data_IF_681090257412
#
_entry.id   IF_681090257412
#
_cell.length_a   1.000
_cell.length_b   1.000
_cell.length_c   1.000
_cell.angle_alpha   90.00
_cell.angle_beta   90.00
_cell.angle_gamma   90.00
#
_symmetry.space_group_name_H-M   'P 1'
#
loop_
_entity.id
_entity.type
_entity.pdbx_description
1 polymer ?
#
# COMPACT_ATOMS: atom_id res chain seq x y z
N UNK A 1 33.09 41.86 24.63
CA UNK A 1 33.44 40.52 24.92
C UNK A 1 33.04 40.64 26.55
N UNK A 2 32.54 39.77 27.26
CA UNK A 2 32.87 39.55 28.75
C UNK A 2 33.88 38.54 29.02
N UNK A 3 34.79 38.77 30.15
CA UNK A 3 35.52 37.77 30.61
C UNK A 3 34.61 36.70 31.92
N UNK A 4 35.28 35.56 31.33
CA UNK A 4 34.55 34.00 32.09
C UNK A 4 35.14 34.03 33.46
N UNK A 5 34.28 33.96 34.59
CA UNK A 5 35.13 34.36 35.88
C UNK A 5 35.79 33.03 36.60
N UNK A 6 35.43 32.13 35.75
CA UNK A 6 35.68 30.75 36.09
C UNK A 6 37.35 30.14 35.70
N UNK A 7 37.95 30.69 34.56
CA UNK A 7 38.94 30.38 33.55
C UNK A 7 39.52 31.54 33.10
N UNK A 8 39.13 33.07 33.47
CA UNK A 8 39.68 33.57 32.54
C UNK A 8 39.81 34.21 31.01
N UNK A 9 38.95 33.16 30.37
CA UNK A 9 39.13 33.41 29.14
C UNK A 9 38.01 34.44 28.46
N UNK A 10 38.20 35.39 27.21
CA UNK A 10 37.42 35.99 26.53
C UNK A 10 36.33 35.36 25.88
N UNK A 11 34.80 35.32 25.93
CA UNK A 11 34.12 35.00 25.86
C UNK A 11 32.45 36.02 25.09
N UNK A 12 31.94 35.30 24.05
CA UNK A 12 30.99 36.63 24.09
C UNK A 12 29.79 36.84 24.65
N UNK A 13 29.29 38.23 24.88
CA UNK A 13 28.70 38.60 26.33
C UNK A 13 26.92 37.53 26.59
N UNK A 14 26.61 37.25 25.73
CA UNK A 14 25.38 36.52 25.72
C UNK A 14 25.86 35.24 25.71
N UNK A 15 26.82 34.62 26.08
CA UNK A 15 27.18 33.48 26.52
C UNK A 15 26.74 32.99 28.00
N UNK A 16 25.77 31.88 27.89
CA UNK A 16 25.03 30.92 28.91
C UNK A 16 25.89 29.76 29.40
N UNK A 17 27.31 29.36 28.97
CA UNK A 17 27.87 28.57 28.98
C UNK A 17 29.31 29.13 28.21
N UNK A 18 30.10 28.74 28.76
CA UNK A 18 31.67 28.83 28.64
C UNK A 18 32.09 27.64 27.62
N UNK A 19 32.91 27.91 26.57
CA UNK A 19 33.62 27.00 26.15
C UNK A 19 34.46 26.28 26.17
N UNK A 20 35.34 27.47 26.97
CA UNK A 20 36.62 26.78 27.46
C UNK A 20 36.63 25.96 28.73
N UNK A 21 35.91 26.36 29.83
CA UNK A 21 35.60 25.43 30.74
C UNK A 21 34.14 24.90 31.26
N UNK A 22 33.23 25.25 30.21
CA UNK A 22 31.81 24.18 30.64
C UNK A 22 30.80 25.16 31.46
N UNK A 23 32.15 25.54 32.25
CA UNK A 23 30.99 26.87 33.46
C UNK A 23 29.49 27.51 32.81
N UNK A 24 28.16 26.79 33.30
CA UNK A 24 27.09 28.13 33.36
C UNK A 24 27.16 28.81 34.04
N UNK A 25 26.67 30.10 32.96
CA UNK A 25 27.20 31.68 33.61
C UNK A 25 25.34 32.29 33.24
N UNK A 26 24.53 31.45 33.72
CA UNK A 26 22.82 31.61 33.52
C UNK A 26 22.82 32.75 35.04
N UNK A 27 23.65 32.50 36.17
CA UNK A 27 22.87 33.19 37.69
C UNK A 27 24.10 34.18 37.99
N UNK A 28 23.66 35.47 38.35
CA UNK A 28 24.47 36.55 38.37
C UNK A 28 24.56 36.60 39.94
N UNK A 29 24.19 35.90 41.18
CA UNK A 29 24.62 35.55 42.17
C UNK A 29 25.38 34.77 42.81
N UNK A 30 25.86 34.25 42.06
CA UNK A 30 27.58 33.25 42.51
C UNK A 30 28.54 33.66 43.01
N UNK A 31 28.97 35.03 42.85
CA UNK A 31 30.30 35.51 42.96
C UNK A 31 29.98 36.35 44.46
N UNK A 32 30.47 35.40 45.79
CA UNK A 32 30.83 35.95 46.82
C UNK A 32 32.13 35.07 47.36
N UNK A 33 33.07 35.80 47.79
CA UNK A 33 34.50 35.17 48.06
C UNK A 33 34.93 33.86 48.71
N UNK A 34 35.32 33.17 48.75
CA UNK A 34 36.15 32.50 49.17
C UNK A 34 37.13 33.16 50.10
N UNK A 35 36.77 33.13 51.81
CA UNK A 35 37.64 33.13 52.81
C UNK A 35 38.09 31.41 53.64
N UNK A 36 39.53 31.55 53.73
CA UNK A 36 40.64 31.06 54.37
C UNK A 36 40.06 30.50 55.59
N UNK A 37 39.78 29.53 55.83
CA UNK A 37 40.49 29.14 57.47
C UNK A 37 40.58 27.50 57.50
N UNK A 38 41.60 27.58 58.02
CA UNK A 38 42.67 26.38 58.47
C UNK A 38 42.67 25.87 59.74
N UNK A 39 43.06 24.42 59.93
CA UNK A 39 43.26 23.65 60.95
C UNK A 39 41.92 22.56 61.23
N UNK A 40 41.68 21.34 61.52
CA UNK A 40 42.37 20.73 61.71
C UNK A 40 42.62 19.03 61.88
N UNK A 41 43.66 18.26 62.15
CA UNK A 41 43.47 16.93 61.45
C UNK A 41 43.09 15.75 61.86
N UNK A 42 42.99 14.71 61.14
CA UNK A 42 43.02 13.21 61.99
C UNK A 42 41.34 12.50 61.80
N UNK A 43 41.03 12.23 60.68
CA UNK A 43 39.98 11.13 60.31
C UNK A 43 38.70 11.44 59.29
N UNK A 44 38.99 12.83 58.44
CA UNK A 44 37.84 12.58 57.32
C UNK A 44 38.00 12.54 56.14
N UNK A 45 39.53 11.59 55.85
CA UNK A 45 39.48 11.06 54.78
C UNK A 45 39.00 10.00 54.05
N UNK A 46 38.65 8.91 55.25
CA UNK A 46 37.74 7.78 54.71
C UNK A 46 36.54 7.68 54.76
N UNK A 47 36.16 8.49 55.46
CA UNK A 47 34.64 8.70 55.45
C UNK A 47 33.99 9.31 54.41
N UNK A 48 34.49 10.33 54.01
CA UNK A 48 34.29 11.49 53.14
C UNK A 48 33.99 11.66 51.45
N UNK A 49 35.17 10.12 51.58
CA UNK A 49 35.21 9.33 49.84
C UNK A 49 33.73 8.45 49.87
N UNK A 50 33.70 7.55 50.92
CA UNK A 50 32.94 6.79 51.30
C UNK A 50 31.15 7.32 50.60
N UNK A 51 31.07 8.57 51.17
CA UNK A 51 30.29 9.28 51.22
C UNK A 51 29.33 9.82 49.98
N UNK A 52 30.70 10.75 49.12
CA UNK A 52 30.55 10.59 48.18
C UNK A 52 30.32 9.94 47.27
N UNK A 53 30.97 8.83 46.88
CA UNK A 53 30.41 7.66 46.21
C UNK A 53 28.82 6.91 46.02
N UNK A 54 28.73 7.19 47.42
CA UNK A 54 26.65 6.95 47.63
C UNK A 54 26.49 7.77 47.27
N UNK A 55 26.85 9.23 46.97
CA UNK A 55 25.54 10.29 46.31
C UNK A 55 25.46 10.40 45.15
N UNK A 56 26.34 8.99 44.04
CA UNK A 56 25.99 9.41 42.61
C UNK A 56 25.47 8.03 41.92
N UNK A 57 25.27 7.25 43.04
CA UNK A 57 24.79 6.14 42.57
C UNK A 57 22.82 6.34 43.24
N UNK A 58 22.40 6.61 42.83
CA UNK A 58 20.62 6.63 42.66
C UNK A 58 20.32 5.65 43.17
N UNK A 59 19.82 5.33 44.35
CA UNK A 59 19.61 4.43 45.06
C UNK A 59 18.46 3.56 44.15
N UNK A 60 18.70 2.39 43.36
CA UNK A 60 17.54 1.80 42.33
C UNK A 60 16.40 1.34 43.52
N UNK A 61 15.27 1.90 42.65
CA UNK A 61 14.29 1.77 43.85
C UNK A 61 13.50 0.43 42.81
N UNK A 62 13.80 0.13 41.89
CA UNK A 62 12.86 -0.68 40.95
C UNK A 62 12.65 -2.44 41.78
N UNK A 63 11.56 -2.38 41.92
CA UNK A 63 10.81 -3.93 42.51
C UNK A 63 10.86 -3.90 44.30
N UNK A 64 10.82 -2.70 44.71
CA UNK A 64 9.81 -2.07 46.02
C UNK A 64 8.88 -1.94 45.76
N UNK A 65 8.21 -2.64 44.72
CA UNK A 65 6.51 -2.52 44.89
C UNK A 65 6.03 -0.91 44.75
N UNK A 66 5.00 -0.72 45.82
CA UNK A 66 4.03 0.35 45.54
C UNK A 66 5.36 1.44 46.87
N UNK A 67 5.92 1.12 47.35
CA UNK A 67 7.14 2.35 47.98
C UNK A 67 8.22 2.25 46.95
N UNK A 68 8.32 2.00 46.01
CA UNK A 68 9.36 2.63 45.04
C UNK A 68 9.23 3.88 44.18
N UNK A 69 10.20 4.71 44.84
CA UNK A 69 9.91 5.88 44.16
C UNK A 69 10.06 6.01 42.69
N UNK A 70 9.29 7.01 41.87
CA UNK A 70 9.70 6.59 40.31
C UNK A 70 10.86 8.28 39.88
N UNK A 71 11.68 7.49 39.42
CA UNK A 71 12.51 8.98 38.78
C UNK A 71 12.14 9.32 37.73
N UNK A 72 12.79 10.45 37.34
CA UNK A 72 11.78 11.31 36.34
C UNK A 72 12.61 10.30 34.96
N UNK A 73 11.37 10.26 33.65
CA UNK A 73 10.89 9.96 32.56
C UNK A 73 10.59 8.19 32.48
N UNK A 74 10.35 7.35 34.10
CA UNK A 74 9.41 6.50 33.87
C UNK A 74 8.11 6.22 33.61
N UNK A 75 7.38 7.01 33.94
CA UNK A 75 5.95 7.48 34.05
C UNK A 75 5.32 7.83 32.23
N UNK A 76 4.47 7.43 31.95
CA UNK A 76 4.39 7.60 30.73
C UNK A 76 3.50 5.98 29.72
N UNK A 77 3.25 6.72 28.22
CA UNK A 77 2.49 5.79 27.75
C UNK A 77 3.15 3.87 27.41
N UNK A 78 2.80 3.13 27.50
CA UNK A 78 2.81 1.61 26.97
C UNK A 78 2.18 0.98 26.38
N UNK A 79 3.05 1.23 24.99
CA UNK A 79 2.72 0.73 23.78
C UNK A 79 3.10 -0.45 23.82
N UNK A 80 3.57 -1.63 24.53
CA UNK A 80 3.52 -2.70 24.31
C UNK A 80 2.71 -3.27 25.18
N UNK A 81 2.19 -2.70 26.57
CA UNK A 81 1.15 -3.15 27.54
C UNK A 81 -0.19 -2.77 27.00
N UNK A 82 -0.49 -1.65 26.14
CA UNK A 82 -1.63 -1.64 25.67
C UNK A 82 -1.80 -2.63 23.93
N UNK A 83 -0.89 -2.49 23.89
CA UNK A 83 -1.09 -4.02 22.12
C UNK A 83 -0.87 -5.35 22.76
N UNK A 84 0.30 -5.33 23.49
CA UNK A 84 0.56 -7.01 24.25
C UNK A 84 0.05 -7.37 25.00
N UNK A 85 -0.85 -6.58 26.06
CA UNK A 85 -1.84 -6.90 26.90
C UNK A 85 -1.15 -7.87 27.72
N UNK A 86 -1.64 -9.17 27.53
CA UNK A 86 -1.62 -10.18 28.58
C UNK A 86 0.19 -10.79 28.43
N UNK A 87 0.48 -10.27 27.63
CA UNK A 87 1.72 -11.50 27.17
C UNK A 87 2.72 -10.12 27.76
N UNK A 88 2.42 -8.86 27.12
CA UNK A 88 3.65 -8.00 28.48
C UNK A 88 3.40 -7.70 29.31
N UNK A 89 2.18 -8.54 30.20
CA UNK A 89 1.91 -8.24 31.51
C UNK A 89 2.64 -9.61 32.24
N UNK A 90 2.89 -10.62 32.07
CA UNK A 90 3.23 -11.63 32.09
C UNK A 90 4.26 -11.32 32.49
N UNK A 91 5.37 -11.02 30.93
CA UNK A 91 6.69 -10.47 30.86
C UNK A 91 7.36 -9.45 31.90
N UNK A 92 6.78 -8.94 32.62
CA UNK A 92 6.98 -7.55 33.28
C UNK A 92 6.12 -7.91 34.88
N UNK A 93 5.86 -8.88 35.10
CA UNK A 93 5.28 -9.93 36.49
C UNK A 93 4.33 -8.50 36.92
N UNK A 94 3.20 -7.95 35.80
CA UNK A 94 1.92 -7.22 36.56
C UNK A 94 0.74 -8.21 35.84
N UNK A 95 0.43 -9.11 37.18
CA UNK A 95 -0.46 -9.71 37.03
C UNK A 95 -1.90 -8.99 36.86
N UNK A 96 -2.34 -8.25 37.66
CA UNK A 96 -3.48 -7.74 37.24
C UNK A 96 -4.14 -7.37 35.42
N UNK A 97 -2.47 -7.16 35.00
CA UNK A 97 -3.04 -7.39 33.38
C UNK A 97 -3.79 -8.65 32.74
N UNK A 98 -3.95 -9.72 33.81
CA UNK A 98 -4.75 -10.81 32.88
C UNK A 98 -5.96 -10.54 32.82
N UNK A 99 -6.67 -9.36 33.31
CA UNK A 99 -7.64 -9.14 33.16
C UNK A 99 -7.84 -8.48 31.80
N UNK A 100 -7.04 -8.24 31.12
CA UNK A 100 -7.13 -8.29 29.57
C UNK A 100 -7.66 -8.91 28.75
N UNK A 101 -7.35 -10.43 29.32
CA UNK A 101 -8.29 -11.43 28.63
C UNK A 101 -9.80 -11.95 29.09
N UNK A 102 -10.31 -10.96 29.95
CA UNK A 102 -11.92 -11.22 30.04
C UNK A 102 -12.70 -10.20 28.72
N UNK A 103 -13.63 -10.50 28.38
CA UNK A 103 -14.50 -9.55 27.43
C UNK A 103 -14.82 -8.29 28.02
N UNK A 104 -14.52 -6.83 27.35
CA UNK A 104 -15.38 -6.29 28.08
C UNK A 104 -14.29 -4.99 29.17
N UNK A 105 -14.38 -5.94 29.79
CA UNK A 105 -13.28 -5.45 30.95
C UNK A 105 -11.80 -5.58 30.65
N UNK A 106 -11.39 -6.40 29.61
CA UNK A 106 -10.12 -6.20 29.15
C UNK A 106 -9.91 -5.65 28.21
N UNK A 107 -10.58 -4.28 27.32
CA UNK A 107 -10.63 -3.39 26.56
C UNK A 107 -10.30 -2.16 27.81
N UNK A 108 -10.74 -2.37 28.85
CA UNK A 108 -10.62 -0.72 29.58
C UNK A 108 -9.20 -1.43 30.72
N UNK A 109 -9.08 -2.68 31.11
CA UNK A 109 -7.79 -2.81 31.52
C UNK A 109 -6.44 -2.96 30.09
N UNK A 110 -6.48 -2.45 28.81
CA UNK A 110 -5.24 -2.65 28.13
C UNK A 110 -5.26 -1.03 27.99
N UNK A 111 -6.59 -0.27 28.20
CA UNK A 111 -6.07 1.52 27.93
C UNK A 111 -5.09 1.57 29.57
N UNK A 112 -5.88 0.91 30.81
CA UNK A 112 -4.82 1.25 32.05
C UNK A 112 -3.69 0.85 32.03
N UNK A 113 -3.36 -0.35 31.14
CA UNK A 113 -1.50 -0.70 31.07
C UNK A 113 -0.96 -0.04 29.60
N UNK A 114 -1.60 0.73 29.11
CA UNK A 114 -1.20 2.03 28.46
C UNK A 114 -0.34 2.83 29.29
N UNK A 115 -1.25 3.96 30.22
CA UNK A 115 -1.16 4.63 30.98
C UNK A 115 -0.27 4.48 31.87
N UNK A 116 -0.16 3.18 32.68
CA UNK A 116 0.07 2.70 34.12
C UNK A 116 1.33 1.36 34.08
N UNK A 117 1.05 1.18 33.02
CA UNK A 117 2.16 -0.24 32.34
C UNK A 117 3.50 -0.41 32.93
N UNK A 118 4.13 0.95 32.35
CA UNK A 118 5.21 1.18 32.74
C UNK A 118 5.88 1.50 33.86
N UNK A 119 5.34 2.26 35.07
CA UNK A 119 4.99 2.42 36.63
C UNK A 119 4.77 1.30 37.34
N UNK A 120 4.03 -0.10 36.63
CA UNK A 120 3.73 -1.37 37.12
C UNK A 120 4.60 -2.28 37.23
N UNK A 121 5.44 -2.33 35.93
CA UNK A 121 6.68 -3.02 35.13
C UNK A 121 7.92 -2.53 36.13
N UNK A 122 7.91 -1.12 36.47
CA UNK A 122 9.00 -1.00 37.28
C UNK A 122 8.89 -1.34 39.01
N UNK A 123 7.54 -1.00 39.27
CA UNK A 123 7.28 -1.62 40.40
C UNK A 123 7.65 -2.93 40.82
N UNK A 124 7.28 -3.81 39.90
CA UNK A 124 7.01 -5.27 40.19
C UNK A 124 8.22 -6.16 39.87
N UNK A 125 9.57 -5.66 38.95
CA UNK A 125 10.50 -6.62 38.88
C UNK A 125 11.65 -5.34 39.01
N UNK A 126 12.94 -5.60 39.56
CA UNK A 126 14.37 -5.34 39.60
C UNK A 126 14.87 -4.66 38.28
N UNK A 127 15.09 -3.71 38.06
CA UNK A 127 16.13 -3.45 36.69
C UNK A 127 17.48 -2.69 37.22
N UNK A 128 18.59 -3.37 36.46
CA UNK A 128 19.77 -2.51 36.55
C UNK A 128 20.31 -1.32 36.54
N UNK A 129 19.66 -0.69 35.52
CA UNK A 129 19.15 0.93 35.49
C UNK A 129 18.28 1.28 35.00
N UNK A 130 17.61 2.60 34.52
CA UNK A 130 16.33 3.59 33.85
C UNK A 130 16.47 2.94 32.74
N UNK A 131 18.18 3.60 31.78
CA UNK A 131 18.20 2.94 30.55
C UNK A 131 17.72 1.65 30.25
N UNK A 132 18.26 0.64 30.76
CA UNK A 132 18.00 -0.92 30.36
C UNK A 132 16.62 -0.93 30.22
N UNK A 133 15.84 -0.24 31.62
CA UNK A 133 14.56 -0.45 31.83
C UNK A 133 13.69 -0.17 30.20
N UNK A 134 14.25 1.03 29.79
CA UNK A 134 13.62 2.12 28.25
C UNK A 134 14.14 1.63 27.25
N UNK A 135 15.09 0.67 27.20
CA UNK A 135 15.51 -0.18 25.96
C UNK A 135 14.40 -1.18 26.06
N UNK A 136 14.48 -2.04 27.12
CA UNK A 136 13.47 -3.46 27.06
C UNK A 136 11.66 -2.54 26.44
N UNK A 137 11.52 -1.85 27.15
CA UNK A 137 9.90 -1.32 27.31
C UNK A 137 10.04 -0.90 25.62
N UNK A 138 11.10 0.03 25.17
CA UNK A 138 10.99 0.49 24.20
C UNK A 138 10.76 -0.85 22.44
N UNK A 139 11.64 -2.14 22.69
CA UNK A 139 11.26 -3.26 22.31
C UNK A 139 10.18 -3.61 22.58
N UNK A 140 9.59 -4.07 23.48
CA UNK A 140 8.07 -4.18 23.76
C UNK A 140 7.10 -3.12 23.03
N UNK A 141 7.17 -2.09 23.12
CA UNK A 141 6.39 -1.07 22.00
C UNK A 141 6.59 -1.12 20.52
N UNK A 142 7.73 -1.51 20.11
CA UNK A 142 8.06 -1.79 18.66
C UNK A 142 7.31 -3.21 17.92
N UNK A 143 7.48 -3.79 18.82
CA UNK A 143 6.73 -5.05 18.64
C UNK A 143 5.44 -5.26 18.83
N UNK A 144 4.79 -4.68 20.07
CA UNK A 144 3.12 -4.46 19.32
C UNK A 144 3.03 -3.50 18.73
N UNK A 145 3.59 -2.08 18.49
CA UNK A 145 3.12 -1.79 17.23
C UNK A 145 2.95 -2.40 15.83
N UNK A 146 4.33 -3.10 15.63
CA UNK A 146 3.78 -4.09 14.58
C UNK A 146 3.31 -5.18 14.40
N UNK A 147 3.09 -5.85 15.43
CA UNK A 147 1.97 -6.77 15.52
C UNK A 147 0.91 -6.28 15.07
N UNK A 148 0.12 -4.77 16.08
CA UNK A 148 -0.99 -4.43 15.57
C UNK A 148 -1.64 -3.85 14.27
N UNK A 149 -0.16 -3.13 14.12
CA UNK A 149 -0.18 -2.94 12.70
C UNK A 149 -0.48 -3.98 11.44
N UNK A 150 0.66 -4.94 11.34
CA UNK A 150 0.31 -6.44 10.77
C UNK A 150 -1.27 -7.08 10.96
N UNK A 151 -2.17 -6.78 12.20
CA UNK A 151 -3.11 -7.69 12.19
C UNK A 151 -4.61 -6.89 11.76
N UNK A 152 -4.30 -5.18 11.93
CA UNK A 152 -5.29 -4.55 11.96
C UNK A 152 -5.04 -3.88 10.44
N UNK A 153 -4.28 -3.79 9.81
CA UNK A 153 -4.09 -3.04 8.42
C UNK A 153 -3.68 -4.21 7.57
N UNK A 154 -2.63 -4.76 7.81
CA UNK A 154 -1.82 -5.70 6.67
C UNK A 154 -3.08 -6.91 6.50
N UNK A 155 -2.80 -7.10 7.75
CA UNK A 155 -3.68 -9.03 7.09
C UNK A 155 -5.33 -8.54 6.17
N UNK A 156 -5.88 -7.38 6.87
CA UNK A 156 -7.17 -7.35 5.82
C UNK A 156 -7.36 -6.82 4.47
N UNK A 157 -6.36 -6.18 4.82
CA UNK A 157 -6.12 -5.71 3.30
C UNK A 157 -5.11 -6.67 2.35
N UNK A 158 -4.83 -7.93 2.57
CA UNK A 158 -4.18 -8.84 1.81
C UNK A 158 -5.53 -9.59 1.39
N UNK A 159 -6.53 -9.73 2.99
CA UNK A 159 -8.21 -10.93 2.40
C UNK A 159 -8.44 -9.96 1.97
N UNK A 160 -8.77 -8.33 1.80
CA UNK A 160 -9.34 -7.77 0.76
C UNK A 160 -9.26 -7.67 -0.87
N UNK A 161 -7.56 -7.59 -1.24
CA UNK A 161 -6.95 -8.35 -2.46
C UNK A 161 -7.32 -9.11 -2.80
N UNK A 162 -7.28 -10.07 -2.00
CA UNK A 162 -7.34 -11.82 -2.37
C UNK A 162 -8.99 -11.80 -3.00
N UNK A 163 -9.86 -11.22 -2.74
CA UNK A 163 -11.34 -11.37 -2.79
C UNK A 163 -11.59 -10.62 -4.08
N UNK A 164 -10.92 -9.55 -4.00
CA UNK A 164 -11.59 -8.03 -4.88
C UNK A 164 -10.92 -8.57 -6.50
N UNK A 165 -9.19 -9.28 -6.34
CA UNK A 165 -9.31 -9.07 -7.68
C UNK A 165 -9.81 -10.21 -8.55
N UNK A 166 -10.20 -11.31 -8.29
CA UNK A 166 -10.78 -11.88 -9.08
C UNK A 166 -12.01 -11.79 -9.75
N UNK A 167 -13.00 -10.75 -8.55
CA UNK A 167 -14.32 -9.84 -8.92
C UNK A 167 -13.86 -9.15 -10.57
N UNK A 168 -12.83 -8.49 -9.98
CA UNK A 168 -12.43 -7.02 -11.08
C UNK A 168 -12.00 -7.96 -12.31
N UNK A 169 -11.61 -9.00 -12.18
CA UNK A 169 -11.25 -9.40 -13.64
C UNK A 169 -11.71 -9.92 -14.29
N UNK A 170 -13.26 -10.51 -13.44
CA UNK A 170 -14.29 -11.15 -14.28
C UNK A 170 -14.74 -10.08 -15.03
N UNK A 171 -15.71 -8.84 -14.02
CA UNK A 171 -16.53 -8.41 -14.44
C UNK A 171 -16.10 -7.40 -15.37
N UNK A 172 -14.50 -7.20 -15.56
CA UNK A 172 -13.67 -6.63 -17.18
C UNK A 172 -13.90 -7.31 -18.29
N UNK A 173 -13.34 -8.10 -18.26
CA UNK A 173 -13.82 -9.75 -19.16
C UNK A 173 -14.93 -9.79 -19.89
N UNK A 174 -16.33 -9.52 -18.68
CA UNK A 174 -17.48 -9.84 -19.27
C UNK A 174 -18.12 -8.84 -20.06
N UNK A 175 -17.58 -7.49 -19.48
CA UNK A 175 -17.63 -6.00 -20.23
C UNK A 175 -17.32 -6.00 -21.49
N UNK A 176 -16.01 -6.61 -21.68
CA UNK A 176 -14.71 -7.04 -23.29
C UNK A 176 -15.79 -7.39 -23.91
N UNK A 177 -15.76 -8.76 -23.41
CA UNK A 177 -16.98 -9.91 -24.50
C UNK A 177 -18.41 -9.19 -25.03
N UNK A 178 -18.59 -7.91 -24.09
CA UNK A 178 -20.02 -7.72 -24.38
C UNK A 178 -19.56 -6.63 -25.43
N UNK A 179 -18.73 -6.03 -25.36
CA UNK A 179 -18.12 -4.81 -26.43
C UNK A 179 -18.18 -5.65 -27.73
N UNK A 180 -17.54 -6.96 -28.03
CA UNK A 180 -17.22 -7.31 -29.56
C UNK A 180 -18.51 -7.98 -29.70
N UNK A 181 -19.67 -8.34 -29.02
CA UNK A 181 -20.97 -8.17 -29.59
C UNK A 181 -21.71 -7.12 -29.69
N UNK A 182 -21.32 -5.88 -29.42
CA UNK A 182 -21.58 -4.67 -29.92
C UNK A 182 -21.22 -4.01 -31.14
N UNK A 183 -19.72 -4.42 -31.15
CA UNK A 183 -18.95 -4.24 -32.49
C UNK A 183 -19.74 -4.92 -33.94
N UNK A 184 -19.64 -6.50 -33.38
CA UNK A 184 -20.52 -7.23 -34.31
C UNK A 184 -21.75 -6.49 -34.83
N UNK A 185 -22.60 -6.43 -34.29
CA UNK A 185 -23.65 -5.66 -34.58
C UNK A 185 -23.90 -4.22 -35.22
N UNK A 186 -22.80 -3.54 -34.39
CA UNK A 186 -22.61 -2.11 -35.67
C UNK A 186 -21.96 -2.59 -36.89
N UNK A 187 -21.29 -3.57 -36.90
CA UNK A 187 -21.03 -3.75 -38.64
C UNK A 187 -22.05 -4.08 -39.31
N UNK A 188 -22.88 -5.18 -38.83
CA UNK A 188 -24.17 -6.18 -39.58
C UNK A 188 -25.42 -4.62 -39.86
N UNK A 189 -25.75 -4.08 -38.86
CA UNK A 189 -26.33 -2.91 -39.09
C UNK A 189 -25.98 -1.82 -39.88
N UNK A 190 -24.62 -1.59 -40.29
CA UNK A 190 -24.29 -0.93 -41.43
C UNK A 190 -24.18 -1.30 -42.85
N UNK A 191 -24.18 -2.82 -42.43
CA UNK A 191 -24.41 -3.92 -43.79
C UNK A 191 -26.14 -3.36 -44.39
N UNK A 192 -26.02 -3.74 -43.50
CA UNK A 192 -27.71 -3.89 -43.73
C UNK A 192 -28.53 -2.22 -44.10
N UNK A 193 -27.76 -2.01 -43.75
CA UNK A 193 -28.56 0.02 -44.62
C UNK A 193 -27.99 0.28 -45.29
N UNK A 194 -26.41 -0.55 -45.65
CA UNK A 194 -25.82 -0.14 -47.16
C UNK A 194 -26.80 -0.92 -48.26
N UNK A 195 -27.55 -2.44 -48.08
CA UNK A 195 -27.80 -3.38 -48.92
C UNK A 195 -29.44 -2.59 -48.91
N UNK A 196 -29.64 -2.02 -48.32
CA UNK A 196 -31.12 -1.06 -48.10
C UNK A 196 -30.85 0.31 -49.20
N UNK A 197 -29.69 0.84 -49.38
CA UNK A 197 -29.19 1.99 -50.54
C UNK A 197 -29.43 1.35 -51.42
N UNK A 198 -28.85 0.51 -51.77
CA UNK A 198 -28.13 -0.83 -52.96
C UNK A 198 -29.00 -1.87 -53.30
N UNK A 199 -30.12 -1.63 -53.07
CA UNK A 199 -31.08 -2.06 -54.08
C UNK A 199 -31.13 -3.89 -53.60
N UNK A 200 -30.92 -4.19 -52.50
CA UNK A 200 -30.92 -5.42 -51.48
C UNK A 200 -29.18 -5.58 -51.47
N UNK A 201 -28.31 -5.16 -52.19
CA UNK A 201 -27.14 -5.97 -52.70
C UNK A 201 -25.88 -5.60 -51.49
N UNK A 202 -25.33 -6.34 -50.97
CA UNK A 202 -24.08 -5.95 -50.32
C UNK A 202 -23.11 -5.83 -50.85
N UNK A 203 -21.97 -5.18 -50.30
CA UNK A 203 -20.62 -4.93 -50.68
C UNK A 203 -19.73 -6.18 -50.95
N UNK A 204 -19.30 -5.87 -52.44
CA UNK A 204 -18.68 -7.53 -53.08
C UNK A 204 -17.80 -7.58 -52.99
N UNK A 205 -16.61 -6.47 -53.02
CA UNK A 205 -14.74 -6.11 -52.98
C UNK A 205 -14.48 -5.61 -52.17
N UNK A 206 -13.47 -5.32 -51.54
CA UNK A 206 -12.35 -4.50 -50.88
C UNK A 206 -13.04 -2.84 -51.04
N UNK A 207 -12.76 -2.96 -51.77
CA UNK A 207 -13.00 -1.23 -51.88
C UNK A 207 -14.25 -0.81 -52.28
N UNK A 208 -15.61 -1.51 -51.99
CA UNK A 208 -16.92 -1.49 -52.01
C UNK A 208 -17.40 -1.45 -50.27
N UNK A 209 -16.55 -2.58 -49.75
CA UNK A 209 -16.43 -2.52 -48.22
C UNK A 209 -16.23 -1.18 -47.56
N UNK A 210 -14.98 -0.69 -48.13
CA UNK A 210 -14.12 0.46 -47.76
C UNK A 210 -14.80 1.86 -47.82
N UNK A 211 -16.24 2.20 -48.33
CA UNK A 211 -17.33 2.93 -48.77
C UNK A 211 -18.61 2.94 -47.47
N UNK A 212 -18.12 1.89 -46.60
CA UNK A 212 -18.52 1.70 -44.96
C UNK A 212 -18.66 3.05 -44.42
N UNK A 213 -17.28 2.73 -44.86
CA UNK A 213 -16.30 4.01 -43.88
C UNK A 213 -16.10 4.81 -44.34
N UNK A 214 -16.06 6.15 -43.38
CA UNK A 214 -15.90 7.63 -44.35
C UNK A 214 -14.85 7.76 -44.87
N UNK A 215 -15.20 7.72 -46.19
CA UNK A 215 -14.51 8.51 -47.04
C UNK A 215 -15.19 9.94 -48.23
N UNK A 216 -16.64 9.99 -47.95
CA UNK A 216 -16.97 10.93 -48.80
C UNK A 216 -18.89 10.83 -48.16
N UNK A 217 -19.11 11.63 -47.29
CA UNK A 217 -20.70 11.85 -46.87
C UNK A 217 -22.19 10.39 -46.72
N UNK A 218 -21.72 9.43 -47.04
CA UNK A 218 -22.37 8.18 -47.48
C UNK A 218 -22.02 7.22 -46.57
N UNK A 219 -21.07 7.47 -45.59
CA UNK A 219 -20.94 6.41 -44.71
C UNK A 219 -21.62 5.66 -43.83
N UNK A 220 -21.89 4.21 -43.56
CA UNK A 220 -22.81 3.88 -42.67
C UNK A 220 -22.02 3.92 -41.34
N UNK A 221 -20.95 3.93 -41.55
CA UNK A 221 -20.20 3.49 -40.09
C UNK A 221 -18.95 4.83 -40.23
N UNK A 222 -19.13 5.86 -38.95
CA UNK A 222 -18.83 6.77 -38.57
C UNK A 222 -17.28 6.23 -38.65
N UNK A 223 -17.10 5.31 -37.25
CA UNK A 223 -15.29 4.72 -37.34
C UNK A 223 -15.85 3.45 -37.36
N UNK A 224 -14.55 2.47 -37.61
CA UNK A 224 -14.29 1.04 -37.50
C UNK A 224 -14.17 1.09 -36.13
N UNK A 225 -14.90 -0.46 -35.32
CA UNK A 225 -14.98 -0.05 -34.38
C UNK A 225 -13.04 -0.64 -33.73
N UNK A 226 -13.26 0.10 -32.42
CA UNK A 226 -11.86 -0.59 -32.01
C UNK A 226 -12.16 -1.89 -31.02
N UNK A 227 -10.95 -2.55 -31.16
CA UNK A 227 -11.23 -3.98 -29.45
C UNK A 227 -11.01 -3.34 -28.33
N UNK A 228 -12.46 -4.63 -27.46
CA UNK A 228 -12.55 -3.96 -25.97
C UNK A 228 -11.01 -3.84 -25.05
N UNK A 229 -10.26 -3.94 -25.80
CA UNK A 229 -8.00 -4.97 -25.16
C UNK A 229 -7.80 -3.62 -25.74
N UNK A 230 -8.10 -2.79 -26.59
CA UNK A 230 -7.34 -1.11 -26.84
C UNK A 230 -6.13 -1.34 -27.97
N UNK A 231 -6.30 -2.45 -28.74
CA UNK A 231 -5.80 -3.04 -30.16
C UNK A 231 -6.55 -2.04 -30.93
N UNK A 232 -6.20 -1.84 -32.25
CA UNK A 232 -7.05 -1.09 -33.48
C UNK A 232 -7.57 -2.35 -34.28
N UNK A 233 -8.72 -2.38 -34.81
CA UNK A 233 -8.94 -3.45 -35.56
C UNK A 233 -8.28 -3.23 -36.86
N UNK A 234 -7.84 -3.76 -38.14
CA UNK A 234 -7.16 -3.61 -39.29
C UNK A 234 -8.80 -4.37 -40.05
N UNK A 235 -8.97 -3.35 -41.02
CA UNK A 235 -10.22 -3.90 -42.02
C UNK A 235 -9.48 -4.81 -42.74
N UNK A 236 -9.82 -6.03 -43.21
CA UNK A 236 -9.31 -6.80 -44.29
C UNK A 236 -10.37 -7.16 -45.08
N UNK A 237 -10.08 -6.99 -46.70
CA UNK A 237 -11.50 -7.56 -47.14
C UNK A 237 -10.95 -9.12 -48.39
N UNK A 238 -11.61 -9.91 -47.90
CA UNK A 238 -10.56 -10.74 -48.98
C UNK A 238 -10.48 -10.31 -50.55
N UNK A 239 -9.40 -10.92 -51.07
CA UNK A 239 -9.13 -10.67 -52.34
C UNK A 239 -10.54 -11.24 -53.61
N UNK A 240 -10.31 -10.71 -54.67
CA UNK A 240 -11.19 -11.58 -55.45
C UNK A 240 -11.07 -13.00 -55.78
N UNK A 241 -12.24 -13.95 -55.70
CA UNK A 241 -12.51 -15.29 -55.69
C UNK A 241 -12.07 -16.22 -54.53
N UNK A 242 -13.28 -15.98 -53.86
CA UNK A 242 -12.73 -17.78 -52.80
C UNK A 242 -11.99 -17.91 -51.54
N UNK A 243 -12.02 -17.19 -50.40
CA UNK A 243 -10.90 -17.33 -49.43
C UNK A 243 -11.62 -16.16 -48.57
N UNK A 244 -12.08 -16.92 -47.51
CA UNK A 244 -12.11 -16.07 -45.71
C UNK A 244 -10.35 -16.12 -45.85
N UNK A 245 -10.06 -14.75 -45.46
CA UNK A 245 -8.90 -13.92 -45.04
C UNK A 245 -8.99 -13.12 -44.11
N UNK A 246 -8.98 -13.52 -43.00
CA UNK A 246 -9.13 -12.80 -41.58
C UNK A 246 -7.36 -12.03 -40.78
N UNK A 247 -7.31 -11.10 -40.88
CA UNK A 247 -6.31 -10.69 -40.09
C UNK A 247 -6.73 -10.36 -38.83
N UNK A 248 -6.00 -10.43 -37.45
CA UNK A 248 -6.04 -10.24 -36.19
C UNK A 248 -4.93 -9.19 -35.58
N UNK A 249 -5.07 -8.07 -35.71
CA UNK A 249 -4.06 -7.39 -35.05
C UNK A 249 -4.17 -7.96 -33.19
N UNK A 250 -3.61 -8.60 -32.85
CA UNK A 250 -3.25 -8.98 -31.55
C UNK A 250 -2.50 -7.27 -30.85
N UNK A 251 -2.59 -8.07 -29.52
CA UNK A 251 -1.53 -7.18 -28.62
C UNK A 251 -0.49 -7.01 -28.71
N UNK A 252 0.14 -7.39 -30.36
CA UNK A 252 1.75 -7.62 -30.19
C UNK A 252 1.96 -7.05 -31.72
N UNK A 253 0.99 -6.13 -32.46
CA UNK A 253 1.26 -5.81 -33.37
C UNK A 253 0.99 -6.68 -34.60
N UNK A 254 1.37 -7.92 -34.59
CA UNK A 254 1.54 -9.07 -35.81
C UNK A 254 0.19 -8.84 -36.10
N UNK A 255 0.10 -8.79 -37.80
CA UNK A 255 -0.69 -9.36 -38.46
C UNK A 255 -0.80 -11.13 -38.99
N UNK A 256 -1.50 -11.28 -38.41
CA UNK A 256 -1.65 -12.78 -38.95
C UNK A 256 -2.37 -13.09 -39.99
N UNK A 257 -1.70 -13.04 -40.90
CA UNK A 257 -2.91 -13.80 -42.51
C UNK A 257 -2.83 -15.58 -42.00
N UNK A 258 -4.39 -15.77 -41.66
CA UNK A 258 -4.77 -17.02 -41.91
C UNK A 258 -5.00 -17.19 -43.04
N UNK A 259 -3.87 -17.83 -44.15
CA UNK A 259 -4.41 -18.38 -45.10
C UNK A 259 -4.75 -20.01 -44.80
N UNK A 260 -6.18 -19.54 -45.87
CA UNK A 260 -7.11 -21.56 -45.59
C UNK A 260 -7.44 -21.57 -44.27
N UNK A 261 -9.32 -22.05 -45.08
CA UNK A 261 -10.42 -22.35 -44.39
C UNK A 261 -10.42 -22.42 -42.99
N UNK A 262 -10.42 -21.23 -42.58
CA UNK A 262 -11.28 -21.36 -40.90
C UNK A 262 -12.11 -21.80 -40.12
N UNK A 263 -12.38 -22.83 -40.86
CA UNK A 263 -13.39 -23.68 -39.76
C UNK A 263 -13.21 -23.25 -38.80
N UNK A 264 -13.94 -22.83 -37.73
CA UNK A 264 -14.00 -22.06 -36.60
C UNK A 264 -13.08 -21.58 -35.41
N UNK A 265 -13.69 -21.32 -34.87
CA UNK A 265 -13.23 -20.00 -33.37
C UNK A 265 -11.55 -20.50 -32.42
N UNK A 266 -11.64 -21.87 -32.43
CA UNK A 266 -10.83 -22.45 -31.47
C UNK A 266 -9.05 -22.40 -31.26
N UNK A 267 -9.15 -21.71 -33.07
CA UNK A 267 -7.74 -21.74 -33.04
C UNK A 267 -7.42 -19.97 -32.94
N UNK A 268 -8.10 -19.03 -32.74
CA UNK A 268 -7.97 -17.55 -32.72
C UNK A 268 -6.72 -17.61 -31.09
N UNK A 269 -6.17 -17.43 -31.05
CA UNK A 269 -5.48 -16.89 -29.50
C UNK A 269 -5.53 -15.06 -29.71
N UNK A 270 -6.13 -14.82 -30.15
CA UNK A 270 -6.21 -13.23 -30.22
C UNK A 270 -7.63 -12.38 -29.83
N UNK A 271 -8.47 -12.66 -28.85
CA UNK A 271 -9.33 -11.72 -28.45
C UNK A 271 -9.58 -10.56 -28.24
N UNK A 272 -11.01 -10.26 -29.17
CA UNK A 272 -11.50 -8.75 -29.39
C UNK A 272 -11.40 -8.25 -30.62
N UNK A 273 -11.43 -9.39 -31.60
CA UNK A 273 -11.28 -9.04 -33.21
C UNK A 273 -12.50 -9.79 -33.30
N UNK A 274 -12.70 -9.28 -34.67
CA UNK A 274 -13.89 -9.23 -35.33
C UNK A 274 -13.60 -9.49 -37.11
N UNK A 275 -14.44 -10.64 -37.79
CA UNK A 275 -14.09 -11.29 -38.88
C UNK A 275 -14.96 -10.87 -39.68
N UNK A 276 -15.09 -10.78 -40.84
CA UNK A 276 -16.25 -10.62 -42.23
C UNK A 276 -16.11 -11.74 -43.71
N UNK A 277 -16.98 -12.29 -43.72
CA UNK A 277 -17.17 -13.26 -45.38
C UNK A 277 -18.37 -13.00 -45.78
N UNK A 278 -17.89 -12.91 -47.05
CA UNK A 278 -18.97 -12.52 -48.19
C UNK A 278 -18.49 -13.99 -48.51
N UNK A 279 -19.56 -14.80 -49.57
CA UNK A 279 -20.00 -15.77 -50.15
C UNK A 279 -21.35 -16.04 -50.72
N UNK A 280 -21.56 -15.76 -52.11
CA UNK A 280 -23.26 -16.27 -52.96
C UNK A 280 -24.02 -15.21 -52.03
N UNK A 281 -24.14 -13.91 -52.10
CA UNK A 281 -24.72 -13.26 -51.73
C UNK A 281 -25.12 -12.86 -50.48
N UNK A 282 -24.16 -13.91 -49.10
CA UNK A 282 -24.37 -13.44 -47.95
C UNK A 282 -23.23 -13.33 -47.09
N UNK A 283 -23.53 -13.01 -45.92
CA UNK A 283 -22.07 -12.04 -45.40
C UNK A 283 -22.60 -13.00 -43.98
N UNK A 284 -21.24 -13.32 -43.33
CA UNK A 284 -20.93 -13.94 -42.50
C UNK A 284 -20.11 -13.14 -41.19
N UNK A 285 -20.37 -12.94 -40.00
CA UNK A 285 -19.61 -11.71 -39.31
C UNK A 285 -19.37 -12.44 -37.65
N UNK A 286 -18.49 -12.66 -37.93
CA UNK A 286 -17.78 -13.29 -36.36
C UNK A 286 -17.44 -12.50 -35.46
N UNK A 287 -17.18 -12.46 -34.36
CA UNK A 287 -16.38 -11.42 -33.06
C UNK A 287 -15.96 -12.79 -32.30
N UNK A 288 -14.67 -12.56 -31.86
CA UNK A 288 -14.04 -13.74 -30.98
C UNK A 288 -13.74 -13.11 -29.69
N UNK A 289 -14.60 -13.56 -28.46
CA UNK A 289 -14.51 -13.24 -27.04
C UNK A 289 -13.01 -14.42 -26.24
N UNK A 290 -12.95 -13.25 -24.79
CA UNK A 290 -11.83 -14.01 -24.15
C UNK A 290 -12.00 -15.65 -23.76
N UNK A 291 -13.11 -16.12 -23.94
CA UNK A 291 -13.00 -17.71 -23.63
C UNK A 291 -13.39 -18.01 -25.01
N UNK A 292 -12.48 -19.40 -25.44
CA UNK A 292 -12.79 -20.08 -26.47
C UNK A 292 -14.55 -20.56 -27.08
N UNK A 293 -15.14 -20.59 -26.38
CA UNK A 293 -16.85 -20.66 -26.82
C UNK A 293 -17.65 -19.70 -26.99
N UNK A 294 -16.66 -18.32 -27.29
CA UNK A 294 -18.04 -17.11 -27.10
C UNK A 294 -17.80 -16.73 -28.37
N UNK A 295 -17.81 -17.12 -29.63
CA UNK A 295 -17.95 -17.21 -30.47
C UNK A 295 -18.64 -16.38 -31.13
N UNK A 296 -19.52 -14.90 -31.56
CA UNK A 296 -20.59 -14.90 -31.60
C UNK A 296 -20.44 -14.46 -32.98
N UNK A 297 -21.67 -15.26 -33.83
CA UNK A 297 -21.46 -15.40 -35.43
C UNK A 297 -22.52 -15.00 -35.90
N UNK A 298 -23.11 -13.94 -36.54
CA UNK A 298 -24.36 -13.29 -37.34
C UNK A 298 -23.99 -13.52 -38.55
N UNK A 299 -24.88 -14.08 -39.61
CA UNK A 299 -25.34 -13.75 -40.93
C UNK A 299 -26.19 -13.05 -41.35
N UNK A 300 -25.94 -12.31 -42.12
CA UNK A 300 -26.94 -11.60 -42.77
C UNK A 300 -26.93 -12.16 -44.47
N UNK A 301 -28.14 -12.38 -45.33
CA UNK A 301 -28.34 -13.01 -46.38
C UNK A 301 -29.04 -11.48 -47.64
N UNK A 302 -28.76 -11.74 -48.62
CA UNK A 302 -29.57 -10.74 -49.65
C UNK A 302 -30.90 -10.90 -50.10
N UNK A 303 -31.27 -10.38 -50.46
CA UNK A 303 -32.96 -10.78 -50.95
C UNK A 303 -33.08 -10.27 -51.90
N UNK A 304 -33.29 -11.10 -52.93
CA UNK A 304 -33.35 -11.16 -54.40
C UNK A 304 -35.22 -10.21 -54.60
#
# INVERSE_FOLDING_TARGET
MKTCPFCAEEIKPSAIKCRYCGSDLSDPSGAEAVGDDSLSSDNAAAVTTASRRVTAQQVNTSGQGKAAVLPEGIAGWSWGGFWLNWIWAVGNNTWIGLLALIPWIGFVMAIVLGFKGREWAWQNKHWASVEEFNRVQKAWGWWGFGIAVATVVILPVLVMMTVAVPNYTGAQDKAKNAGVTANVHMVQVALEQYAIDNNGSYPSSAKEFDKLIIESQAGYLNKFPVTPWGGVQQHMIPADNCGYEFSINSKKGDIISTGRQVAQPEKINDYGAIAYAYKNGRYIIYGVGKKKNNAIITAIQQYN
#
